data_IF_572233828291
#
_entry.id   IF_572233828291
#
_cell.length_a   1.000
_cell.length_b   1.000
_cell.length_c   1.000
_cell.angle_alpha   90.00
_cell.angle_beta   90.00
_cell.angle_gamma   90.00
#
_symmetry.space_group_name_H-M   'P 1'
#
loop_
_entity.id
_entity.type
_entity.pdbx_description
1 polymer ?
#
# COMPACT_ATOMS: atom_id res chain seq x y z
N UNK A 1 -16.58 11.58 -22.94
CA UNK A 1 -15.74 10.76 -23.41
C UNK A 1 -15.78 9.09 -22.95
N UNK A 2 -16.14 8.32 -24.06
CA UNK A 2 -16.05 6.84 -24.31
C UNK A 2 -14.57 6.45 -23.63
N UNK A 3 -14.08 5.72 -22.80
CA UNK A 3 -12.73 5.15 -22.57
C UNK A 3 -13.23 3.93 -23.83
N UNK A 4 -12.30 3.80 -24.60
CA UNK A 4 -11.49 3.06 -25.71
C UNK A 4 -11.38 1.50 -24.91
N UNK A 5 -12.18 0.91 -25.06
CA UNK A 5 -11.77 -0.26 -24.65
C UNK A 5 -10.53 -0.59 -25.04
N UNK A 6 -9.36 -0.47 -24.53
CA UNK A 6 -8.15 -1.42 -25.04
C UNK A 6 -7.99 -2.63 -24.28
N UNK A 7 -8.04 -3.42 -25.02
CA UNK A 7 -8.01 -5.03 -24.85
C UNK A 7 -6.70 -5.47 -23.62
N UNK A 8 -7.02 -5.65 -22.27
CA UNK A 8 -6.00 -5.83 -21.69
C UNK A 8 -5.08 -7.07 -21.83
N UNK A 9 -4.18 -6.91 -22.14
CA UNK A 9 -3.06 -8.28 -21.89
C UNK A 9 -2.77 -8.70 -20.96
N UNK A 10 -3.24 -8.14 -19.63
CA UNK A 10 -2.80 -8.44 -18.33
C UNK A 10 -3.29 -9.83 -18.06
N UNK A 11 -2.99 -10.82 -17.86
CA UNK A 11 -3.26 -12.13 -17.13
C UNK A 11 -2.78 -12.15 -15.78
N UNK A 12 -3.90 -12.04 -14.98
CA UNK A 12 -3.28 -12.47 -12.97
C UNK A 12 -2.78 -13.56 -12.87
N UNK A 13 -1.64 -14.34 -12.23
CA UNK A 13 -1.36 -15.45 -11.77
C UNK A 13 -1.97 -15.65 -10.94
N UNK A 14 -3.14 -17.26 -11.22
CA UNK A 14 -3.95 -17.91 -10.33
C UNK A 14 -3.93 -17.60 -9.11
N UNK A 15 -2.12 -18.08 -8.71
CA UNK A 15 -1.53 -18.19 -7.43
C UNK A 15 -2.05 -16.97 -6.61
N UNK A 16 -2.47 -15.85 -6.44
CA UNK A 16 -2.96 -14.47 -5.85
C UNK A 16 -4.34 -14.59 -5.54
N UNK A 17 -4.79 -15.38 -6.14
CA UNK A 17 -6.25 -15.57 -5.93
C UNK A 17 -7.30 -14.99 -6.93
N UNK A 18 -8.63 -15.39 -6.30
CA UNK A 18 -9.61 -14.46 -7.09
C UNK A 18 -9.83 -13.32 -7.08
N UNK A 19 -9.75 -12.90 -5.87
CA UNK A 19 -10.46 -11.29 -5.92
C UNK A 19 -8.97 -10.31 -6.65
N UNK A 20 -7.90 -10.73 -6.53
CA UNK A 20 -6.34 -10.11 -6.68
C UNK A 20 -6.97 -10.17 -8.56
N UNK A 21 -7.64 -11.29 -8.80
CA UNK A 21 -7.34 -11.47 -10.80
C UNK A 21 -9.01 -10.66 -11.13
N UNK A 22 -9.73 -10.44 -10.32
CA UNK A 22 -11.14 -9.64 -10.37
C UNK A 22 -10.83 -8.17 -10.14
N UNK A 23 -9.51 -7.89 -9.40
CA UNK A 23 -9.52 -6.59 -9.07
C UNK A 23 -8.06 -6.08 -9.91
N UNK A 24 -7.20 -6.77 -10.05
CA UNK A 24 -6.40 -6.66 -10.95
C UNK A 24 -6.68 -6.05 -12.33
N UNK A 25 -7.35 -7.11 -13.01
CA UNK A 25 -7.95 -7.30 -14.51
C UNK A 25 -8.77 -5.11 -14.56
N UNK A 26 -9.78 -4.83 -13.38
CA UNK A 26 -10.55 -4.22 -13.64
C UNK A 26 -9.74 -2.83 -13.46
N UNK A 27 -8.67 -2.21 -12.74
CA UNK A 27 -7.75 -1.60 -12.65
C UNK A 27 -6.95 -1.51 -13.92
N UNK A 28 -6.14 -2.61 -15.07
CA UNK A 28 -5.97 -2.76 -16.16
C UNK A 28 -7.12 -2.07 -16.82
N UNK A 29 -8.24 -2.21 -16.95
CA UNK A 29 -8.83 -1.90 -17.84
C UNK A 29 -9.61 0.29 -17.40
N UNK A 30 -9.25 -0.19 -16.27
CA UNK A 30 -9.46 1.79 -15.99
C UNK A 30 -8.44 2.56 -16.04
N UNK A 31 -7.24 2.19 -15.58
CA UNK A 31 -5.87 2.75 -16.13
C UNK A 31 -5.45 3.88 -15.38
N UNK A 32 -4.83 4.37 -15.61
CA UNK A 32 -4.28 5.61 -14.71
C UNK A 32 -4.06 6.84 -15.53
N UNK A 33 -4.58 8.22 -14.96
CA UNK A 33 -3.67 9.27 -15.96
C UNK A 33 -2.64 9.98 -15.24
N UNK A 34 -1.88 10.97 -15.69
CA UNK A 34 -0.84 11.57 -15.54
C UNK A 34 -1.16 12.57 -14.81
N UNK A 35 -2.26 12.87 -13.73
CA UNK A 35 -2.20 14.33 -13.44
C UNK A 35 -3.06 13.20 -11.46
N UNK A 36 -3.09 11.56 -12.09
CA UNK A 36 -3.90 10.88 -11.00
C UNK A 36 -2.73 11.10 -9.44
N UNK A 37 -3.58 10.81 -8.40
CA UNK A 37 -2.65 10.88 -7.42
C UNK A 37 -3.35 9.05 -6.88
N UNK A 38 -2.14 8.14 -6.91
CA UNK A 38 -2.76 6.54 -6.43
C UNK A 38 -2.24 6.44 -5.31
N UNK A 39 -3.04 5.35 -4.42
CA UNK A 39 -2.96 4.76 -3.01
C UNK A 39 -2.77 3.48 -3.46
N UNK A 40 -1.52 3.16 -3.88
CA UNK A 40 -1.36 1.64 -3.63
C UNK A 40 -1.10 0.85 -3.09
N UNK A 41 -1.42 -0.45 -2.71
CA UNK A 41 -1.11 -0.95 -1.44
C UNK A 41 -2.33 -2.55 -1.44
N UNK A 42 -2.49 -3.21 0.07
CA UNK A 42 -3.34 -4.10 0.16
C UNK A 42 -4.57 -3.94 0.98
N UNK A 43 -4.79 -4.26 1.28
CA UNK A 43 -6.16 -4.10 2.20
C UNK A 43 -6.51 -2.98 2.97
N UNK A 44 -6.00 -2.69 3.66
CA UNK A 44 -5.67 -1.67 4.53
C UNK A 44 -5.66 -0.59 3.31
N UNK A 45 -5.38 -0.41 2.30
CA UNK A 45 -5.75 0.90 1.33
C UNK A 45 -6.56 0.50 0.36
N UNK A 46 -7.38 -0.70 -0.42
CA UNK A 46 -8.25 -1.06 -0.54
C UNK A 46 -9.81 -0.80 0.56
N UNK A 47 -9.65 -0.71 1.64
CA UNK A 47 -10.58 -0.48 2.68
C UNK A 47 -11.01 1.08 2.89
N UNK A 48 -10.52 1.84 2.19
CA UNK A 48 -10.99 3.30 2.26
C UNK A 48 -11.65 4.14 0.69
N UNK A 49 -12.12 4.60 1.38
CA UNK A 49 -13.08 5.44 -0.04
C UNK A 49 -11.69 6.69 -0.10
N UNK A 50 -10.66 6.83 -0.58
CA UNK A 50 -9.83 7.64 -0.56
C UNK A 50 -10.04 8.80 -1.20
N UNK A 51 -10.88 8.96 -2.95
CA UNK A 51 -11.40 10.29 -2.93
C UNK A 51 -12.04 10.92 -2.35
N UNK A 52 -13.22 10.53 -1.54
CA UNK A 52 -14.11 11.29 -0.55
C UNK A 52 -13.48 11.57 0.45
N UNK A 53 -12.73 10.77 0.87
CA UNK A 53 -12.09 11.06 2.49
C UNK A 53 -10.52 11.94 2.13
N UNK A 54 -10.15 12.02 1.66
CA UNK A 54 -9.29 13.51 0.89
C UNK A 54 -9.85 14.05 -0.17
N UNK A 55 -11.33 14.51 -0.21
CA UNK A 55 -11.73 15.41 -1.07
C UNK A 55 -11.09 15.99 -2.25
N UNK A 56 -10.56 15.10 -3.14
CA UNK A 56 -9.78 15.17 -4.15
C UNK A 56 -9.93 14.05 -5.11
N UNK A 57 -10.69 14.82 -6.52
CA UNK A 57 -10.72 13.77 -7.94
C UNK A 57 -10.02 12.87 -8.60
N UNK A 58 -8.93 13.26 -8.29
CA UNK A 58 -7.36 12.90 -8.88
C UNK A 58 -7.25 11.65 -8.22
N UNK A 59 -7.29 11.30 -6.80
CA UNK A 59 -7.07 10.55 -6.03
C UNK A 59 -7.63 8.97 -6.43
N UNK A 60 -6.96 8.21 -6.94
CA UNK A 60 -7.66 6.47 -7.22
C UNK A 60 -6.70 5.64 -6.30
N UNK A 61 -7.72 4.66 -5.64
CA UNK A 61 -7.43 3.75 -4.96
C UNK A 61 -7.16 2.01 -6.06
N UNK A 62 -5.90 1.93 -5.37
CA UNK A 62 -5.40 0.45 -6.04
C UNK A 62 -4.86 -0.43 -5.23
N UNK A 63 -5.72 -0.29 -4.12
CA UNK A 63 -5.59 -1.41 -2.87
C UNK A 63 -6.50 -2.78 -3.58
N UNK A 64 -5.82 -3.85 -3.05
CA UNK A 64 -6.37 -5.27 -3.41
C UNK A 64 -6.26 -6.17 -1.84
N UNK A 65 -7.48 -6.66 -1.50
CA UNK A 65 -6.96 -7.09 -0.08
C UNK A 65 -6.18 -8.14 -0.48
N UNK A 66 -5.37 -8.72 0.73
CA UNK A 66 -4.38 -10.22 0.70
C UNK A 66 -3.03 -9.98 -0.45
N UNK A 67 -3.30 -8.57 -0.79
CA UNK A 67 -1.91 -8.32 -2.24
C UNK A 67 -0.76 -8.39 -0.92
N UNK A 68 0.45 -8.58 -1.95
CA UNK A 68 1.78 -8.70 -1.17
C UNK A 68 2.27 -7.50 -1.99
N UNK A 69 3.88 -7.51 -1.65
CA UNK A 69 4.85 -6.85 -2.44
C UNK A 69 5.10 -7.44 -4.34
N UNK A 70 4.89 -8.35 -4.19
CA UNK A 70 5.25 -9.38 -5.17
C UNK A 70 3.70 -9.37 -6.59
N UNK A 71 2.50 -9.33 -5.87
CA UNK A 71 1.68 -9.15 -6.24
C UNK A 71 1.46 -7.77 -6.94
N UNK A 72 1.31 -6.84 -5.83
CA UNK A 72 1.70 -5.35 -6.82
C UNK A 72 2.86 -5.59 -7.63
N UNK A 73 4.10 -5.73 -7.51
CA UNK A 73 4.80 -5.54 -8.77
C UNK A 73 4.01 -6.28 -10.12
N UNK A 74 3.54 -7.32 -10.09
CA UNK A 74 2.95 -8.15 -11.33
C UNK A 74 1.97 -7.12 -11.60
N UNK A 75 0.98 -6.39 -11.33
CA UNK A 75 0.07 -5.99 -11.98
C UNK A 75 0.43 -3.93 -11.91
N UNK A 76 2.04 -3.61 -11.50
CA UNK A 76 2.33 -2.40 -11.46
C UNK A 76 1.75 -1.85 -13.31
N UNK A 77 2.23 -2.69 -13.89
CA UNK A 77 2.04 -1.96 -15.18
C UNK A 77 0.89 -1.33 -15.48
N UNK A 78 -0.54 -1.58 -14.79
CA UNK A 78 -1.90 -1.16 -14.94
C UNK A 78 -1.70 0.69 -14.50
N UNK A 79 -0.63 0.79 -13.44
CA UNK A 79 -0.52 1.89 -12.78
C UNK A 79 0.66 2.84 -13.56
N UNK A 80 1.81 2.39 -14.41
CA UNK A 80 2.73 3.04 -14.89
C UNK A 80 2.63 3.39 -16.23
N UNK A 81 1.66 2.63 -16.47
CA UNK A 81 1.33 3.57 -18.05
C UNK A 81 0.76 5.02 -18.33
N UNK A 82 0.05 5.11 -17.41
CA UNK A 82 -0.37 6.64 -16.88
C UNK A 82 0.51 7.67 -16.37
N UNK A 83 1.56 7.37 -16.11
CA UNK A 83 2.77 7.91 -15.57
C UNK A 83 1.70 8.86 -14.61
N UNK A 84 1.74 7.97 -13.62
CA UNK A 84 0.53 9.54 -12.55
C UNK A 84 1.51 10.23 -11.94
N UNK A 85 0.97 11.29 -11.02
CA UNK A 85 1.54 12.67 -10.69
C UNK A 85 2.59 11.91 -9.04
N UNK A 86 1.70 11.19 -8.98
CA UNK A 86 2.18 10.64 -7.16
C UNK A 86 1.35 9.22 -7.28
N UNK A 87 2.73 8.15 -6.17
CA UNK A 87 2.18 7.32 -5.98
C UNK A 87 2.16 7.05 -4.14
N UNK A 88 1.36 6.68 -3.46
CA UNK A 88 1.61 6.59 -2.48
C UNK A 88 1.65 4.67 -1.62
N UNK A 89 2.64 4.27 -1.34
CA UNK A 89 2.93 2.87 -1.13
C UNK A 89 2.65 2.42 0.22
N UNK A 90 1.55 1.30 0.53
CA UNK A 90 2.00 0.68 1.81
C UNK A 90 1.54 -0.64 1.16
N UNK A 91 2.33 -1.92 1.94
CA UNK A 91 2.79 -3.18 2.02
C UNK A 91 3.70 -3.61 2.30
N UNK A 92 3.57 -4.65 2.82
CA UNK A 92 4.15 -5.56 3.33
C UNK A 92 4.34 -6.60 4.48
N UNK A 93 2.68 -5.94 5.30
CA UNK A 93 1.58 -7.10 6.34
C UNK A 93 1.49 -8.54 6.29
N UNK A 94 0.95 -8.64 4.28
CA UNK A 94 0.91 -9.90 4.33
C UNK A 94 1.99 -10.92 3.79
N UNK A 95 3.36 -10.01 3.30
CA UNK A 95 3.86 -10.73 2.98
C UNK A 95 4.90 -11.42 4.44
N UNK A 96 4.74 -10.80 5.81
CA UNK A 96 4.93 -11.04 6.94
C UNK A 96 3.90 -12.18 7.42
N UNK A 97 2.85 -12.03 7.03
CA UNK A 97 1.75 -13.09 7.40
C UNK A 97 2.26 -14.34 6.50
N UNK A 98 2.56 -14.46 5.31
CA UNK A 98 3.46 -15.62 4.85
C UNK A 98 4.98 -15.73 5.24
N UNK A 99 5.51 -15.71 6.52
CA UNK A 99 6.70 -16.27 6.89
C UNK A 99 7.98 -15.66 5.93
N UNK A 100 7.78 -14.88 5.25
CA UNK A 100 9.12 -14.31 5.09
C UNK A 100 9.39 -12.68 5.80
N UNK A 101 11.05 -12.98 6.12
CA UNK A 101 11.82 -12.44 6.91
C UNK A 101 11.72 -10.91 6.48
N UNK A 102 12.22 -9.99 7.17
CA UNK A 102 11.91 -8.58 7.43
C UNK A 102 13.17 -7.88 6.36
N UNK A 103 14.22 -8.96 5.53
CA UNK A 103 14.92 -8.39 4.59
C UNK A 103 14.37 -8.96 3.35
N UNK A 104 13.43 -10.19 2.93
CA UNK A 104 12.38 -10.00 2.01
C UNK A 104 11.91 -9.59 2.14
N UNK A 105 10.93 -9.36 3.01
CA UNK A 105 9.79 -8.28 2.32
C UNK A 105 10.56 -6.81 2.01
N UNK A 106 11.47 -6.04 2.61
CA UNK A 106 11.89 -4.87 1.96
C UNK A 106 12.54 -5.12 0.32
N UNK A 107 13.40 -6.03 0.53
CA UNK A 107 14.09 -6.13 -1.19
C UNK A 107 12.35 -6.35 -1.86
N UNK A 108 11.47 -7.34 -1.98
CA UNK A 108 10.35 -7.06 -2.36
C UNK A 108 9.94 -5.80 -2.90
N UNK A 109 9.68 -5.09 -1.68
CA UNK A 109 8.95 -3.63 -1.74
C UNK A 109 10.03 -2.81 -2.80
N UNK A 110 11.41 -2.76 -2.32
CA UNK A 110 12.47 -2.02 -3.25
C UNK A 110 12.28 -2.28 -4.67
N UNK A 111 11.95 -3.68 -4.87
CA UNK A 111 12.03 -3.84 -6.34
C UNK A 111 10.71 -2.96 -7.00
N UNK A 112 9.73 -3.04 -6.10
CA UNK A 112 8.37 -2.24 -6.53
C UNK A 112 9.00 -0.62 -7.06
N UNK A 113 9.28 -0.22 -5.84
CA UNK A 113 10.14 1.00 -5.86
C UNK A 113 11.30 1.10 -7.19
N UNK A 114 11.93 0.66 -7.46
CA UNK A 114 12.99 0.71 -8.49
C UNK A 114 12.23 0.72 -9.52
N UNK A 115 11.32 -0.28 -9.86
CA UNK A 115 10.22 -0.21 -11.13
C UNK A 115 9.34 0.48 -11.65
N UNK A 116 9.02 1.17 -10.30
CA UNK A 116 8.08 2.70 -10.51
C UNK A 116 8.89 3.88 -11.39
N UNK A 117 10.37 4.05 -10.22
CA UNK A 117 11.29 4.79 -11.00
C UNK A 117 11.93 4.43 -12.21
N UNK A 118 12.12 3.51 -12.70
CA UNK A 118 12.67 3.48 -13.81
C UNK A 118 11.35 3.67 -15.00
N UNK A 119 10.00 3.03 -14.84
CA UNK A 119 9.27 3.08 -15.63
C UNK A 119 8.39 4.02 -15.71
N UNK A 120 8.31 4.85 -14.88
CA UNK A 120 7.75 6.53 -14.68
C UNK A 120 8.45 7.48 -13.64
N UNK A 121 9.85 7.84 -14.30
CA UNK A 121 10.54 8.54 -13.50
C UNK A 121 10.56 9.75 -13.24
N UNK A 122 8.67 10.20 -13.50
CA UNK A 122 8.35 11.44 -12.97
C UNK A 122 7.26 11.64 -12.16
N UNK A 123 7.05 10.42 -11.34
CA UNK A 123 6.27 10.06 -10.56
C UNK A 123 6.65 10.30 -8.88
N UNK A 124 6.02 11.13 -8.27
CA UNK A 124 6.84 11.25 -7.02
C UNK A 124 6.49 10.30 -6.17
N UNK A 125 6.86 9.33 -5.33
CA UNK A 125 6.98 8.15 -4.79
C UNK A 125 6.54 8.85 -3.41
N UNK A 126 5.83 8.66 -2.21
CA UNK A 126 5.89 8.19 -1.10
C UNK A 126 5.63 6.89 -0.63
N UNK A 127 6.77 6.01 0.68
CA UNK A 127 6.72 5.05 1.07
C UNK A 127 5.95 5.44 2.32
N UNK A 128 5.39 4.46 2.82
CA UNK A 128 4.45 4.71 3.99
C UNK A 128 5.23 3.43 4.56
N UNK A 129 5.53 3.81 6.29
CA UNK A 129 5.98 2.57 7.02
C UNK A 129 4.32 1.48 6.92
N UNK A 130 4.81 0.49 7.86
CA UNK A 130 3.95 -0.83 7.71
C UNK A 130 3.46 -0.01 8.94
N UNK A 131 2.03 -0.06 9.41
CA UNK A 131 1.20 -0.04 10.51
C UNK A 131 1.64 -1.20 11.80
N UNK A 132 1.29 -0.72 13.08
CA UNK A 132 0.90 -1.83 14.02
C UNK A 132 0.00 -2.72 14.06
N UNK A 133 0.43 -4.24 14.54
CA UNK A 133 -0.78 -4.80 14.69
C UNK A 133 -1.18 -5.23 16.20
N UNK A 134 -2.13 -5.83 16.13
CA UNK A 134 -2.37 -6.08 18.19
C UNK A 134 -3.17 -7.91 18.14
N UNK A 135 -2.49 -8.26 18.38
CA UNK A 135 -2.84 -9.45 18.35
C UNK A 135 -3.65 -9.81 20.27
N UNK A 136 -3.93 -9.36 20.77
CA UNK A 136 -5.38 -9.26 21.80
C UNK A 136 -6.24 -9.79 21.13
N UNK A 137 -7.17 -9.18 19.58
CA UNK A 137 -7.97 -9.88 19.26
C UNK A 137 -8.24 -10.93 18.39
N UNK A 138 -7.22 -11.88 18.81
CA UNK A 138 -6.80 -12.97 18.45
C UNK A 138 -7.68 -13.34 17.06
N UNK A 139 -7.25 -12.95 16.29
CA UNK A 139 -7.67 -12.76 14.44
C UNK A 139 -6.59 -13.14 13.16
N UNK A 140 -5.50 -13.02 13.64
CA UNK A 140 -4.81 -12.63 12.50
C UNK A 140 -3.45 -13.63 13.02
N UNK A 141 -3.56 -15.04 13.27
CA UNK A 141 -2.86 -16.16 13.78
C UNK A 141 -1.22 -16.47 13.15
N UNK A 142 -1.31 -16.10 11.94
CA UNK A 142 -0.37 -15.98 10.99
C UNK A 142 0.70 -14.83 11.49
N UNK A 143 0.14 -13.59 12.29
CA UNK A 143 0.89 -12.39 12.73
C UNK A 143 1.50 -12.21 13.57
N UNK A 144 1.24 -13.35 14.84
CA UNK A 144 1.37 -13.52 15.98
C UNK A 144 2.95 -13.73 16.34
N UNK A 145 3.44 -13.04 17.21
CA UNK A 145 4.94 -12.56 17.08
C UNK A 145 5.67 -11.80 16.06
N UNK A 146 5.13 -11.04 15.10
CA UNK A 146 5.69 -10.66 14.20
C UNK A 146 6.17 -9.18 14.43
N UNK A 147 5.37 -8.68 15.61
CA UNK A 147 5.82 -7.08 15.81
C UNK A 147 6.94 -6.54 15.70
N UNK A 148 7.92 -7.11 16.11
CA UNK A 148 9.28 -7.32 15.90
C UNK A 148 9.53 -6.46 14.45
N UNK A 149 9.27 -7.99 13.42
CA UNK A 149 9.82 -7.62 12.25
C UNK A 149 9.10 -6.81 11.92
N UNK A 150 7.85 -6.32 11.56
CA UNK A 150 7.00 -5.22 11.33
C UNK A 150 8.41 -3.67 12.10
N UNK A 151 8.62 -3.89 13.28
CA UNK A 151 9.05 -2.79 13.19
C UNK A 151 10.71 -2.62 12.61
N UNK A 152 11.50 -4.14 12.57
CA UNK A 152 12.82 -3.79 11.60
C UNK A 152 12.77 -3.71 10.14
N UNK A 153 11.01 -3.85 9.42
CA UNK A 153 10.65 -3.36 8.25
C UNK A 153 11.04 -2.35 7.93
N UNK A 154 9.86 -1.70 9.01
CA UNK A 154 9.55 -0.26 9.18
C UNK A 154 11.50 0.65 9.42
N UNK A 155 12.14 -0.15 9.75
CA UNK A 155 13.42 0.72 9.78
C UNK A 155 14.53 0.56 8.71
N UNK A 156 14.42 -0.34 7.99
CA UNK A 156 14.66 -1.22 7.00
C UNK A 156 14.30 -0.11 5.48
N UNK A 157 13.03 -0.27 5.91
CA UNK A 157 12.42 0.97 4.60
C UNK A 157 12.69 2.34 4.96
N UNK A 158 12.67 3.06 5.81
CA UNK A 158 13.45 4.17 6.02
C UNK A 158 14.78 4.31 5.24
N UNK A 159 15.80 3.54 5.73
CA UNK A 159 16.83 3.67 5.03
C UNK A 159 16.61 3.81 3.96
N UNK A 160 16.20 2.61 2.98
CA UNK A 160 16.17 2.47 1.70
C UNK A 160 15.43 3.60 0.91
N UNK A 161 14.36 4.36 1.90
CA UNK A 161 13.62 5.31 0.97
C UNK A 161 15.01 6.55 0.76
N UNK A 162 15.61 6.83 1.97
CA UNK A 162 16.74 7.40 1.72
C UNK A 162 18.08 7.58 0.82
N UNK A 163 18.32 6.14 0.78
CA UNK A 163 19.14 5.86 -0.30
C UNK A 163 18.50 6.26 -1.56
N UNK A 164 17.17 5.71 -1.56
CA UNK A 164 16.58 5.90 -3.33
C UNK A 164 15.85 7.47 -3.33
N UNK A 165 16.24 8.26 -1.74
CA UNK A 165 15.65 9.91 -2.48
C UNK A 165 14.47 9.90 -2.97
N UNK A 166 13.51 8.63 -1.73
CA UNK A 166 11.84 8.69 -1.87
C UNK A 166 11.56 8.94 -1.10
N UNK A 167 10.22 9.89 -0.81
CA UNK A 167 9.37 10.38 0.91
C UNK A 167 9.01 9.23 1.26
N UNK A 168 9.82 9.74 2.67
CA UNK A 168 9.41 8.27 3.64
C UNK A 168 8.30 9.17 4.50
N UNK A 169 7.26 8.14 4.91
CA UNK A 169 6.11 8.89 6.12
C UNK A 169 5.65 7.58 6.90
N UNK A 170 5.97 8.36 7.84
CA UNK A 170 6.30 7.37 9.33
C UNK A 170 4.89 7.36 9.69
N UNK A 171 3.97 6.46 8.97
CA UNK A 171 2.68 5.97 10.16
C UNK A 171 2.93 5.84 11.68
N UNK A 172 3.66 4.57 11.52
CA UNK A 172 3.29 3.85 12.87
C UNK A 172 3.31 4.23 14.00
N UNK A 173 3.80 5.51 14.34
CA UNK A 173 4.09 5.79 16.16
C UNK A 173 2.83 6.32 16.16
N UNK A 174 1.81 6.76 15.13
CA UNK A 174 0.62 7.24 15.41
C UNK A 174 -0.66 6.60 15.47
N UNK A 175 -0.03 5.33 15.25
CA UNK A 175 -1.45 3.86 15.42
C UNK A 175 -0.61 3.17 16.55
N UNK A 176 0.16 3.28 17.17
CA UNK A 176 0.69 2.43 18.30
C UNK A 176 0.29 3.04 19.62
N UNK A 177 0.13 1.84 20.25
CA UNK A 177 -0.08 2.65 21.63
C UNK A 177 1.72 2.39 22.29
N UNK A 178 1.95 2.37 23.41
CA UNK A 178 3.45 2.58 24.16
C UNK A 178 3.77 1.58 24.33
N UNK A 179 3.26 0.26 24.34
CA UNK A 179 3.43 -1.39 23.34
C UNK A 179 4.29 -1.73 22.48
N UNK A 180 3.43 -0.95 21.47
CA UNK A 180 4.11 -0.93 20.04
C UNK A 180 2.57 -1.74 19.37
N UNK A 181 1.94 -1.75 19.82
CA UNK A 181 0.36 -2.80 19.39
C UNK A 181 -0.27 -1.50 18.67
N UNK A 182 -1.27 -2.19 17.72
CA UNK A 182 -2.31 -1.16 17.45
C UNK A 182 -3.01 -1.04 18.11
N UNK A 183 -3.64 0.33 18.07
CA UNK A 183 -4.52 1.19 18.92
C UNK A 183 -5.57 0.48 19.40
N UNK A 184 -6.67 -0.44 19.93
CA UNK A 184 -7.78 -0.97 19.97
C UNK A 184 -9.01 0.30 19.59
N UNK A 185 -8.73 1.45 19.77
CA UNK A 185 -9.56 2.67 19.42
C UNK A 185 -10.07 2.39 17.72
N UNK A 186 -8.63 1.89 17.03
CA UNK A 186 -8.84 2.23 15.59
C UNK A 186 -8.77 1.14 14.93
N UNK A 187 -9.07 -0.33 15.50
CA UNK A 187 -9.83 -1.57 14.61
C UNK A 187 -10.62 -2.25 15.72
N UNK A 188 -11.25 -2.91 15.12
CA UNK A 188 -11.82 -4.08 15.39
C UNK A 188 -11.50 -5.96 15.11
N UNK A 189 -10.19 -5.78 14.53
CA UNK A 189 -9.79 -7.39 14.17
C UNK A 189 -8.12 -7.53 14.79
N UNK A 190 -8.12 -6.00 14.88
CA UNK A 190 -6.52 -6.03 15.34
C UNK A 190 -5.35 -5.94 14.02
N UNK A 191 -5.65 -5.12 13.14
CA UNK A 191 -4.99 -5.23 11.73
C UNK A 191 -5.61 -4.16 10.86
N UNK A 192 -6.87 -4.37 10.14
CA UNK A 192 -7.78 -3.26 9.66
C UNK A 192 -7.99 -1.92 10.27
N UNK A 193 -8.54 -0.96 9.74
CA UNK A 193 -8.48 0.06 10.19
C UNK A 193 -10.11 0.74 10.45
N UNK A 194 -10.75 1.09 11.77
CA UNK A 194 -11.92 2.00 11.91
C UNK A 194 -11.90 3.29 11.09
N UNK A 195 -13.12 4.14 10.66
CA UNK A 195 -12.67 5.08 10.36
C UNK A 195 -11.76 6.14 11.32
N UNK A 196 -11.74 6.60 12.55
CA UNK A 196 -10.68 6.84 13.27
C UNK A 196 -9.60 6.44 13.03
N UNK A 197 -9.04 5.64 12.81
CA UNK A 197 -7.82 5.53 12.01
C UNK A 197 -7.83 5.66 10.77
N UNK A 198 -8.53 5.90 9.56
CA UNK A 198 -8.58 6.74 8.71
C UNK A 198 -8.23 7.98 8.72
N UNK A 199 -9.32 8.12 9.43
CA UNK A 199 -9.29 10.42 9.67
C UNK A 199 -7.54 10.35 9.97
N UNK A 200 -6.65 9.83 11.28
CA UNK A 200 -5.53 9.99 11.18
C UNK A 200 -4.84 10.07 9.78
N UNK A 201 -4.73 8.79 8.77
CA UNK A 201 -4.06 8.43 8.27
C UNK A 201 -3.72 9.61 7.49
N UNK A 202 -5.37 10.13 6.60
CA UNK A 202 -5.81 11.29 6.04
C UNK A 202 -5.25 12.73 6.00
N UNK A 203 -4.58 12.87 8.17
CA UNK A 203 -4.26 13.94 8.57
C UNK A 203 -2.83 14.02 8.15
N UNK A 204 -2.35 13.21 8.14
CA UNK A 204 -0.46 12.74 8.19
C UNK A 204 -0.79 12.69 6.22
N UNK A 205 -1.27 11.99 5.54
CA UNK A 205 -1.11 12.68 4.04
C UNK A 205 -1.51 13.94 3.23
N UNK A 206 -2.43 14.55 3.92
CA UNK A 206 -2.76 15.79 3.44
C UNK A 206 -1.65 16.81 3.29
N UNK A 207 -0.21 17.21 3.62
CA UNK A 207 0.76 17.93 3.11
C UNK A 207 1.40 17.41 2.22
N UNK A 208 1.18 16.26 1.74
CA UNK A 208 2.08 15.43 0.77
C UNK A 208 0.82 15.38 -0.42
N UNK A 209 -0.11 15.44 -0.25
CA UNK A 209 -1.74 15.38 -1.06
C UNK A 209 -1.69 17.05 -1.88
N UNK A 210 -1.43 17.89 -1.11
CA UNK A 210 -1.38 19.12 -1.77
C UNK A 210 -0.15 20.22 -2.06
N UNK A 211 1.21 19.38 -2.15
CA UNK A 211 2.28 20.26 -2.49
C UNK A 211 2.23 19.97 -4.00
#
# INVERSE_FOLDING_TARGET
MALSAQTSSFVPDPKFGELYGQRATLFDQLGVRSDNIVMLGNSLTHGCEWRELLDNPLVVNRGINGDTAEGIYQRLGSVLRGHPAKIFLLTGVNDVSHDLTAEEVVDGIVKVLERIRQESPTTRIYLQSLLPINQSFQRYHRLDGKEDTIRQINHLLQLRAADLGITWINLYPHFADPDGNLLPSLTNDGLHLLAPGYLIWRDLLLPYINE
#
